data_IF_409224711106
#
_entry.id   IF_409224711106
#
_cell.length_a   1.000
_cell.length_b   1.000
_cell.length_c   1.000
_cell.angle_alpha   90.00
_cell.angle_beta   90.00
_cell.angle_gamma   90.00
#
_symmetry.space_group_name_H-M   'P 1'
#
loop_
_entity.id
_entity.type
_entity.pdbx_description
1 polymer ?
#
# COMPACT_ATOMS: atom_id res chain seq x y z
N UNK A 1 4.91 -8.25 11.23
CA UNK A 1 4.93 -7.06 10.47
C UNK A 1 4.86 -5.77 11.68
N UNK A 2 5.58 -4.82 11.14
CA UNK A 2 5.38 -3.89 11.90
C UNK A 2 5.34 -2.48 10.50
N UNK A 3 4.49 -2.17 10.41
CA UNK A 3 4.53 -0.68 8.98
C UNK A 3 4.20 0.70 10.26
N UNK A 4 5.26 1.81 9.35
CA UNK A 4 5.40 2.89 10.09
C UNK A 4 5.88 3.81 9.10
N UNK A 5 5.83 5.41 9.64
CA UNK A 5 6.20 6.43 8.88
C UNK A 5 7.55 6.17 8.05
N UNK A 6 8.14 5.71 8.39
CA UNK A 6 9.45 5.28 8.05
C UNK A 6 9.82 4.54 7.51
N UNK A 7 8.69 3.33 7.04
CA UNK A 7 8.67 2.31 6.37
C UNK A 7 8.25 1.07 7.22
N UNK A 8 8.99 -0.49 7.27
CA UNK A 8 8.31 -1.37 7.77
C UNK A 8 9.44 -2.20 7.88
N UNK A 9 9.04 -3.01 9.23
CA UNK A 9 10.07 -4.46 9.50
C UNK A 9 9.48 -5.37 9.65
N UNK A 10 9.55 -6.57 9.53
CA UNK A 10 9.29 -7.96 9.29
C UNK A 10 10.15 -8.92 10.02
N UNK A 11 9.51 -9.83 10.64
CA UNK A 11 9.83 -11.10 11.57
C UNK A 11 9.60 -12.14 11.10
N UNK A 12 9.98 -13.31 11.57
CA UNK A 12 9.71 -14.84 11.13
C UNK A 12 8.81 -15.23 12.63
N UNK A 13 7.84 -16.14 12.01
CA UNK A 13 7.31 -16.44 13.31
C UNK A 13 7.89 -17.52 14.43
N UNK A 14 7.77 -17.66 15.51
CA UNK A 14 7.39 -17.04 16.13
C UNK A 14 8.12 -15.48 16.10
N UNK A 15 7.10 -14.50 16.34
CA UNK A 15 8.17 -13.41 16.69
C UNK A 15 7.92 -12.53 17.85
N UNK A 16 6.97 -13.28 18.61
CA UNK A 16 6.98 -12.54 20.15
C UNK A 16 8.73 -13.18 20.94
N UNK A 17 9.30 -13.96 20.23
CA UNK A 17 10.47 -14.46 20.65
C UNK A 17 11.62 -14.27 20.04
N UNK A 18 11.30 -13.64 18.63
CA UNK A 18 12.33 -13.83 18.09
C UNK A 18 12.58 -11.93 17.66
N UNK A 19 13.93 -11.06 17.94
CA UNK A 19 13.98 -9.62 17.72
C UNK A 19 14.32 -9.29 16.60
N UNK A 20 15.07 -10.56 15.80
CA UNK A 20 16.07 -10.30 15.12
C UNK A 20 14.91 -10.36 13.35
N UNK A 21 15.11 -8.76 12.46
CA UNK A 21 14.23 -8.51 11.76
C UNK A 21 14.91 -9.52 10.41
N UNK A 22 14.12 -10.49 9.43
CA UNK A 22 14.29 -11.01 8.17
C UNK A 22 13.92 -10.40 6.77
N UNK A 23 13.54 -8.67 7.24
CA UNK A 23 13.46 -8.03 5.91
C UNK A 23 12.85 -6.40 6.95
N UNK A 24 13.57 -5.27 6.44
CA UNK A 24 13.02 -3.87 6.94
C UNK A 24 13.09 -3.44 5.54
N UNK A 25 12.78 -1.78 5.54
CA UNK A 25 12.79 -1.06 4.17
C UNK A 25 12.38 0.25 5.34
N UNK A 26 13.50 1.24 4.73
CA UNK A 26 13.44 2.16 5.39
C UNK A 26 12.94 3.27 4.05
N UNK A 27 11.61 3.64 4.10
CA UNK A 27 10.70 4.02 3.10
C UNK A 27 9.85 5.49 3.46
N UNK A 28 10.27 6.21 4.00
CA UNK A 28 9.59 7.54 4.49
C UNK A 28 8.82 8.37 3.21
N UNK A 29 7.26 8.26 3.78
CA UNK A 29 6.71 8.60 3.17
C UNK A 29 6.68 10.20 3.57
N UNK A 30 6.38 11.04 2.29
CA UNK A 30 6.34 12.27 2.06
C UNK A 30 5.00 13.32 2.33
N UNK A 31 4.44 13.15 3.32
CA UNK A 31 3.06 13.89 3.97
C UNK A 31 2.75 15.04 3.45
N UNK A 32 3.40 16.37 3.51
CA UNK A 32 4.12 17.50 3.21
C UNK A 32 3.06 17.63 1.82
N UNK A 33 3.85 17.02 0.64
CA UNK A 33 2.93 17.36 -0.89
C UNK A 33 1.87 16.61 -0.95
N UNK A 34 1.50 15.49 -0.12
CA UNK A 34 0.22 15.37 -0.53
C UNK A 34 -1.64 15.72 0.28
N UNK A 35 -0.84 16.70 1.17
CA UNK A 35 -2.03 17.89 1.61
C UNK A 35 -1.62 19.09 0.99
N UNK A 36 -0.69 19.14 0.59
CA UNK A 36 -0.44 20.54 -0.19
C UNK A 36 -1.79 20.28 -1.78
N UNK A 37 -1.31 18.69 -2.21
CA UNK A 37 -2.12 19.05 -3.23
C UNK A 37 -3.00 18.27 -3.28
N UNK A 38 -4.29 18.40 -1.89
CA UNK A 38 -5.20 18.41 -1.63
C UNK A 38 -5.94 19.59 -1.86
N UNK A 39 -5.29 20.64 -1.17
CA UNK A 39 -5.61 22.12 -0.46
C UNK A 39 -5.74 22.51 -2.14
N UNK A 40 -4.65 22.10 -3.11
CA UNK A 40 -4.64 23.08 -4.37
C UNK A 40 -5.98 22.59 -4.98
N UNK A 41 -6.11 21.14 -5.23
CA UNK A 41 -7.45 21.08 -5.69
C UNK A 41 -8.84 21.17 -5.20
N UNK A 42 -8.62 21.73 -3.76
CA UNK A 42 -10.10 22.27 -3.55
C UNK A 42 -10.55 23.43 -3.58
N UNK A 43 -8.80 24.59 -4.04
CA UNK A 43 -9.00 25.40 -4.21
C UNK A 43 -9.35 25.94 -5.73
N UNK A 44 -8.48 25.19 -6.58
CA UNK A 44 -8.32 25.53 -8.32
C UNK A 44 -9.69 24.20 -8.78
N UNK A 45 -10.31 23.54 -8.06
CA UNK A 45 -10.73 22.52 -8.56
C UNK A 45 -10.50 21.53 -9.88
N UNK A 46 -9.23 21.37 -9.94
CA UNK A 46 -7.89 20.57 -10.55
C UNK A 46 -8.55 19.06 -10.46
N UNK A 47 -8.00 18.39 -11.24
CA UNK A 47 -8.06 16.86 -10.71
C UNK A 47 -6.92 16.92 -9.88
N UNK A 48 -6.74 15.99 -8.59
CA UNK A 48 -5.50 15.45 -7.90
C UNK A 48 -4.45 14.30 -9.07
N UNK A 49 -3.37 14.72 -8.77
CA UNK A 49 -2.27 13.86 -8.85
C UNK A 49 -2.57 12.65 -8.79
N UNK A 50 -3.47 11.69 -7.93
CA UNK A 50 -4.41 10.34 -7.80
C UNK A 50 -5.73 10.89 -7.89
N UNK A 51 -6.20 10.39 -9.26
CA UNK A 51 -7.69 10.40 -9.70
C UNK A 51 -7.88 8.95 -9.21
N UNK A 52 -9.56 9.04 -9.44
CA UNK A 52 -9.76 7.36 -8.36
C UNK A 52 -9.63 6.28 -9.42
N UNK A 53 -9.30 6.16 -10.29
CA UNK A 53 -9.31 4.92 -11.17
C UNK A 53 -7.75 4.56 -11.50
N UNK A 54 -6.67 5.49 -11.20
CA UNK A 54 -5.09 5.37 -10.59
C UNK A 54 -5.22 4.87 -9.29
N UNK A 55 -5.95 5.43 -8.08
CA UNK A 55 -6.23 4.95 -6.75
C UNK A 55 -6.84 3.20 -6.58
N UNK A 56 -7.86 3.17 -7.09
CA UNK A 56 -8.29 1.80 -7.58
C UNK A 56 -7.21 0.62 -7.79
N UNK A 57 -7.04 1.28 -9.56
CA UNK A 57 -5.60 0.69 -9.83
C UNK A 57 -4.72 0.17 -9.22
N UNK A 58 -3.90 1.24 -8.13
CA UNK A 58 -2.65 0.62 -7.32
C UNK A 58 -3.13 0.15 -6.15
N UNK A 59 -4.54 0.14 -5.61
CA UNK A 59 -4.48 -1.26 -4.48
C UNK A 59 -4.91 -2.26 -5.07
N UNK A 60 -5.51 -2.40 -5.67
CA UNK A 60 -6.34 -4.08 -6.89
C UNK A 60 -5.22 -5.15 -6.64
N UNK A 61 -3.92 -4.72 -6.20
CA UNK A 61 -3.03 -5.77 -6.38
C UNK A 61 -3.02 -6.70 -4.84
N UNK A 62 -2.84 -5.38 -3.91
CA UNK A 62 -3.26 -5.93 -2.86
C UNK A 62 -4.29 -6.80 -2.12
N UNK A 63 -5.57 -6.31 -2.83
CA UNK A 63 -6.98 -6.58 -2.48
C UNK A 63 -6.12 -8.26 -3.32
N UNK A 64 -6.00 -8.65 -4.16
CA UNK A 64 -6.03 -9.65 -5.07
C UNK A 64 -5.03 -10.84 -4.34
N UNK A 65 -4.20 -10.09 -3.86
CA UNK A 65 -2.59 -11.01 -2.77
C UNK A 65 -3.71 -11.33 -1.35
N UNK A 66 -4.60 -10.69 -0.95
CA UNK A 66 -5.56 -10.94 -0.29
C UNK A 66 -6.82 -12.48 -0.66
N UNK A 67 -7.04 -12.48 -2.12
CA UNK A 67 -8.05 -12.82 -2.11
C UNK A 67 -7.56 -14.52 -2.61
N UNK A 68 -5.56 -14.22 -3.01
CA UNK A 68 -5.12 -15.71 -3.60
C UNK A 68 -4.68 -16.19 -2.26
N UNK A 69 -4.44 -15.62 -1.18
CA UNK A 69 -3.87 -16.05 0.68
C UNK A 69 -5.10 -17.08 0.47
N UNK A 70 -6.44 -16.53 0.93
CA UNK A 70 -7.19 -16.79 1.40
C UNK A 70 -8.41 -17.77 0.58
N UNK A 71 -8.34 -17.78 -0.56
CA UNK A 71 -8.89 -18.42 -1.47
C UNK A 71 -7.97 -20.17 -2.33
N UNK A 72 -6.25 -19.64 -1.25
CA UNK A 72 -5.57 -20.73 -1.62
C UNK A 72 -5.07 -21.06 -3.36
N UNK A 73 -5.71 -20.23 -4.25
CA UNK A 73 -5.27 -19.96 -5.49
C UNK A 73 -4.53 -18.81 -6.09
N UNK A 74 -3.64 -18.70 -7.47
CA UNK A 74 -3.07 -17.81 -7.92
C UNK A 74 -4.64 -16.74 -8.54
N UNK A 75 -4.32 -15.73 -8.50
CA UNK A 75 -5.27 -14.63 -8.80
C UNK A 75 -4.38 -13.57 -9.75
N UNK A 76 -4.72 -13.26 -11.09
CA UNK A 76 -4.37 -12.25 -11.92
C UNK A 76 -4.46 -10.77 -11.87
N UNK A 77 -4.52 -9.77 -11.96
CA UNK A 77 -4.87 -8.96 -12.79
C UNK A 77 -5.74 -8.48 -13.86
N UNK A 78 -5.77 -9.34 -14.43
CA UNK A 78 -6.90 -9.73 -15.55
C UNK A 78 -8.35 -10.02 -15.48
N UNK A 79 -8.22 -11.34 -13.82
CA UNK A 79 -9.15 -11.81 -13.37
C UNK A 79 -9.93 -10.46 -12.75
N UNK A 80 -9.22 -9.27 -12.35
CA UNK A 80 -9.79 -8.49 -11.24
C UNK A 80 -10.43 -6.95 -12.58
N UNK A 81 -10.44 -7.06 -13.85
CA UNK A 81 -10.06 -6.06 -14.31
C UNK A 81 -11.70 -6.09 -15.96
N UNK A 82 -11.97 -6.90 -15.27
CA UNK A 82 -13.34 -7.84 -16.25
C UNK A 82 -15.00 -8.01 -15.03
#
# INVERSE_FOLDING_TARGET
MLLDKDGFTVWAEPWKNNREPVMYARAKVPVEPHIENFLECVRTRREPNCPVEVAAEAVSGPHLANVALFSGRKVTMEEASG
#
